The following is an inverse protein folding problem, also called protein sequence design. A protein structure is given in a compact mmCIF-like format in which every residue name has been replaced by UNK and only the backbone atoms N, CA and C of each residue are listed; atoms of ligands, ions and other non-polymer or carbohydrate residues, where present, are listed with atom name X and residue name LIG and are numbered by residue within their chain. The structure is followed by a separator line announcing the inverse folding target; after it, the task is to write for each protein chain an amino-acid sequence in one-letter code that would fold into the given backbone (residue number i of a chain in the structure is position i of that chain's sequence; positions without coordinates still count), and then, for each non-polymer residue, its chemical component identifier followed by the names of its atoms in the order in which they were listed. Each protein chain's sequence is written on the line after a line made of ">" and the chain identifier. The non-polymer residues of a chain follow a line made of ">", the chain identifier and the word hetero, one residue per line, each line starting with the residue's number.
data_IF_067764786738
#
_entry.id   IF_067764786738
#
_cell.length_a   1.000
_cell.length_b   1.000
_cell.length_c   1.000
_cell.angle_alpha   90.00
_cell.angle_beta   90.00
_cell.angle_gamma   90.00
#
_symmetry.space_group_name_H-M   'P 1'
#
loop_
_entity.id
_entity.type
_entity.pdbx_description
1 polymer ?
#
# COMPACT_ATOMS: atom_id res chain seq x y z
N UNK A 1 10.59 6.59 -8.57
CA UNK A 1 10.15 6.23 -6.86
C UNK A 1 10.10 5.58 -6.13
N UNK A 2 10.63 5.10 -4.80
CA UNK A 2 11.25 3.68 -4.23
C UNK A 2 10.09 3.27 -3.34
N UNK A 3 9.88 2.40 -3.02
CA UNK A 3 8.97 1.65 -2.05
C UNK A 3 9.48 1.25 -0.64
N UNK A 4 9.06 1.54 1.05
CA UNK A 4 9.69 1.47 2.07
C UNK A 4 8.82 0.77 2.24
N UNK A 5 9.13 0.14 3.08
CA UNK A 5 7.93 -0.96 4.21
C UNK A 5 7.64 -0.17 5.37
N UNK A 6 6.57 -0.18 5.65
CA UNK A 6 6.09 0.77 6.97
C UNK A 6 5.63 1.96 5.89
N UNK A 7 5.84 2.52 4.80
CA UNK A 7 5.20 3.85 4.84
C UNK A 7 3.70 3.71 4.67
N UNK A 8 3.04 4.78 4.82
CA UNK A 8 1.83 5.38 4.78
C UNK A 8 1.19 5.93 3.21
N UNK A 9 0.11 5.60 2.57
CA UNK A 9 -0.32 5.93 1.80
C UNK A 9 -2.13 6.54 1.61
N UNK A 10 -2.00 7.42 1.28
CA UNK A 10 -3.47 7.87 1.32
C UNK A 10 -4.10 7.51 -0.22
N UNK A 11 -5.47 7.06 -0.30
CA UNK A 11 -5.75 6.96 -1.07
C UNK A 11 -7.02 8.14 -2.26
N UNK A 12 -6.19 8.81 -3.24
CA UNK A 12 -6.81 9.89 -3.83
C UNK A 12 -8.30 10.21 -3.90
N UNK A 13 -8.53 9.05 -3.95
CA UNK A 13 -9.93 8.44 -4.55
C UNK A 13 -10.73 8.71 -3.17
N UNK A 14 -10.48 7.90 -2.06
CA UNK A 14 -11.38 7.33 -0.85
C UNK A 14 -10.69 8.36 0.46
N UNK A 15 -9.66 8.88 0.12
CA UNK A 15 -8.78 9.63 1.26
C UNK A 15 -8.72 8.66 2.54
N UNK A 16 -8.91 6.93 2.21
CA UNK A 16 -8.40 6.33 2.66
C UNK A 16 -6.58 6.17 3.43
N UNK A 17 -6.54 5.74 4.52
CA UNK A 17 -4.97 5.77 5.09
C UNK A 17 -4.68 4.09 4.96
N UNK A 18 -3.48 3.80 4.47
CA UNK A 18 -2.93 2.45 4.06
C UNK A 18 -1.45 2.29 4.38
N UNK A 19 -1.28 1.13 5.32
CA UNK A 19 0.32 1.33 5.20
C UNK A 19 0.72 0.26 4.55
N UNK A 20 1.91 0.20 3.68
CA UNK A 20 2.51 -0.74 2.96
C UNK A 20 3.29 -1.51 3.21
N UNK A 21 3.13 -2.65 3.12
CA UNK A 21 3.61 -4.12 3.63
C UNK A 21 4.93 -4.23 2.64
N UNK A 22 6.13 -5.19 3.00
CA UNK A 22 6.82 -6.18 2.09
C UNK A 22 6.72 -7.49 2.59
N UNK A 23 6.20 -8.66 2.23
CA UNK A 23 6.58 -9.81 2.84
C UNK A 23 8.37 -10.22 2.65
N UNK A 24 8.46 -11.65 3.09
CA UNK A 24 9.65 -12.20 3.00
C UNK A 24 10.04 -12.99 1.43
N UNK A 25 8.97 -12.31 0.56
CA UNK A 25 9.18 -12.83 -0.91
C UNK A 25 9.57 -12.04 -1.27
N UNK A 26 9.79 -10.23 -0.98
CA UNK A 26 9.71 -9.09 -1.83
C UNK A 26 8.31 -8.81 -2.75
N UNK A 27 7.20 -9.95 -2.31
CA UNK A 27 5.83 -9.31 -2.52
C UNK A 27 5.04 -8.06 -1.84
N UNK A 28 4.25 -6.88 -2.62
CA UNK A 28 3.82 -5.42 -1.87
C UNK A 28 2.47 -6.03 -1.79
N UNK A 29 2.03 -5.40 -0.35
CA UNK A 29 0.56 -4.88 0.06
C UNK A 29 0.35 -3.64 0.66
N UNK A 30 -0.85 -3.14 0.22
CA UNK A 30 -1.43 -2.26 1.51
C UNK A 30 -2.60 -2.85 2.29
N UNK A 31 -2.19 -2.47 3.64
CA UNK A 31 -2.90 -2.91 4.59
C UNK A 31 -4.17 -1.74 5.02
N UNK A 32 -5.44 -1.84 5.25
CA UNK A 32 -6.05 -1.16 5.29
C UNK A 32 -6.20 -1.03 7.13
N UNK A 33 -6.16 0.09 8.12
CA UNK A 33 -6.64 -0.35 9.52
C UNK A 33 -8.31 -0.03 9.78
N UNK A 34 -9.11 -0.50 9.99
CA UNK A 34 -10.22 -0.04 10.52
C UNK A 34 -10.80 -0.64 11.52
N UNK A 35 -11.82 -0.49 12.13
CA UNK A 35 -12.36 -0.93 13.33
C UNK A 35 -12.46 -2.57 13.96
N UNK A 36 -12.50 -2.84 12.81
CA UNK A 36 -12.29 -4.45 12.47
C UNK A 36 -10.94 -5.32 12.46
N UNK A 37 -10.10 -4.76 12.25
CA UNK A 37 -8.83 -4.74 12.21
C UNK A 37 -7.92 -4.62 11.16
N UNK A 38 -6.97 -5.15 10.20
CA UNK A 38 -5.83 -4.73 9.51
C UNK A 38 -6.74 -5.52 7.91
N UNK A 39 -7.18 -4.99 6.79
CA UNK A 39 -7.52 -5.86 5.96
C UNK A 39 -6.31 -5.70 4.98
N UNK A 40 -5.65 -6.58 4.06
CA UNK A 40 -4.59 -6.22 3.54
C UNK A 40 -5.14 -6.44 2.24
N UNK A 41 -4.68 -5.93 0.97
CA UNK A 41 -4.96 -5.74 -0.47
C UNK A 41 -4.30 -7.19 -1.03
N UNK A 42 -4.64 -7.52 -2.31
CA UNK A 42 -3.47 -8.81 -2.49
C UNK A 42 -2.35 -8.06 -2.67
N UNK A 43 -1.58 -8.86 -2.80
CA UNK A 43 -0.09 -9.01 -3.11
C UNK A 43 0.08 -8.82 -4.70
N UNK A 44 1.36 -7.97 -4.49
CA UNK A 44 1.63 -7.68 -6.30
C UNK A 44 3.18 -7.72 -6.40
N UNK A 45 3.54 -7.26 -7.58
CA UNK A 45 4.68 -7.57 -7.81
C UNK A 45 5.37 -5.96 -7.00
N UNK A 46 6.97 -5.51 -7.20
CA UNK A 46 6.82 -4.18 -6.63
C UNK A 46 7.51 -3.15 -7.49
N UNK A 47 6.86 -3.93 -9.00
CA UNK A 47 7.39 -3.31 -9.95
C UNK A 47 5.50 -2.47 -10.31
N UNK A 48 4.55 -2.87 -9.89
CA UNK A 48 2.91 -2.86 -10.23
C UNK A 48 2.59 -2.59 -9.12
N UNK A 49 3.13 -2.31 -7.74
CA UNK A 49 2.72 -1.48 -6.45
C UNK A 49 3.38 -0.01 -6.97
N UNK A 50 4.48 0.01 -7.28
CA UNK A 50 4.90 1.24 -7.96
C UNK A 50 4.11 2.10 -8.81
N UNK A 51 3.49 1.15 -9.61
CA UNK A 51 2.32 2.29 -10.81
C UNK A 51 1.09 2.54 -10.31
N UNK A 52 0.82 1.47 -9.11
CA UNK A 52 -0.28 1.49 -8.43
C UNK A 52 -0.45 2.39 -7.49
N UNK A 53 0.51 2.54 -6.76
CA UNK A 53 0.85 3.95 -5.92
C UNK A 53 1.09 5.32 -6.28
N UNK A 54 1.77 5.64 -7.58
CA UNK A 54 1.81 6.35 -8.52
C UNK A 54 0.70 6.96 -9.06
N UNK A 55 -0.42 5.97 -9.67
CA UNK A 55 -1.61 6.00 -10.53
C UNK A 55 -2.69 6.84 -9.76
N UNK A 56 -2.92 5.89 -7.94
CA UNK A 56 -3.76 6.30 -7.20
C UNK A 56 -3.90 6.34 -5.73
N UNK A 57 -2.04 6.77 -5.40
CA UNK A 57 -2.07 6.96 -3.90
C UNK A 57 -1.03 8.13 -3.66
N UNK A 58 -1.21 8.94 -2.69
CA UNK A 58 0.13 10.42 -2.48
C UNK A 58 0.24 9.51 -1.23
N UNK A 59 1.96 9.34 -1.21
CA UNK A 59 2.50 9.62 0.11
C UNK A 59 2.40 10.81 1.35
N UNK A 60 1.93 10.01 2.45
CA UNK A 60 1.11 10.55 3.52
C UNK A 60 2.67 11.11 4.49
#
# INVERSE_FOLDING_TARGET
>A
MRLRNGDFYTNVFTNKLFRLNEDKDSSWNLSLRDEEGYHETEKISGRDMIRLVKGSYKKS
#
